data_IF_590843177310
#
_entry.id   IF_590843177310
#
_cell.length_a   1.000
_cell.length_b   1.000
_cell.length_c   1.000
_cell.angle_alpha   90.00
_cell.angle_beta   90.00
_cell.angle_gamma   90.00
#
_symmetry.space_group_name_H-M   'P 1'
#
loop_
_entity.id
_entity.type
_entity.pdbx_description
1 polymer ?
#
# COMPACT_ATOMS: atom_id res chain seq x y z
N UNK A 1 11.35 1.44 -25.55
CA UNK A 1 10.69 1.21 -24.91
C UNK A 1 11.61 2.53 -23.91
N UNK A 2 10.98 3.13 -22.82
CA UNK A 2 10.70 4.52 -22.55
C UNK A 2 11.54 4.28 -21.33
N UNK A 3 12.77 4.51 -20.60
CA UNK A 3 13.12 4.35 -19.21
C UNK A 3 13.24 5.53 -18.20
N UNK A 4 13.23 5.04 -17.12
CA UNK A 4 12.89 5.60 -15.67
C UNK A 4 13.87 5.19 -14.59
N UNK A 5 14.25 6.26 -13.69
CA UNK A 5 15.56 6.42 -12.96
C UNK A 5 14.41 5.93 -11.35
N UNK A 6 14.91 4.60 -11.17
CA UNK A 6 14.35 4.65 -9.32
C UNK A 6 14.55 5.26 -8.27
N UNK A 7 13.91 6.14 -8.01
CA UNK A 7 13.93 7.20 -6.64
C UNK A 7 14.75 6.86 -5.88
N UNK A 8 14.71 5.71 -5.19
CA UNK A 8 15.54 5.29 -4.10
C UNK A 8 16.97 4.83 -4.49
N UNK A 9 16.91 3.79 -5.64
CA UNK A 9 18.34 3.19 -6.01
C UNK A 9 19.29 3.79 -7.34
N UNK A 10 18.34 4.76 -7.72
CA UNK A 10 19.00 5.23 -9.23
C UNK A 10 19.52 4.38 -10.24
N UNK A 11 18.88 2.94 -10.41
CA UNK A 11 18.92 1.89 -11.57
C UNK A 11 17.58 2.79 -12.57
N UNK A 12 18.19 2.27 -13.82
CA UNK A 12 17.45 2.38 -14.82
C UNK A 12 16.10 1.04 -15.22
N UNK A 13 15.19 1.47 -15.15
CA UNK A 13 14.29 0.60 -14.65
C UNK A 13 13.03 1.05 -15.98
N UNK A 14 12.72 0.09 -16.78
CA UNK A 14 11.15 -0.21 -17.77
C UNK A 14 10.24 0.79 -16.87
N UNK A 15 9.66 1.94 -18.01
CA UNK A 15 8.48 2.36 -17.28
C UNK A 15 7.43 1.63 -17.17
N UNK A 16 7.08 0.64 -17.39
CA UNK A 16 6.11 -0.33 -17.16
C UNK A 16 6.07 -1.03 -15.71
N UNK A 17 7.64 -1.48 -15.84
CA UNK A 17 7.71 -1.56 -14.09
C UNK A 17 7.52 -0.54 -13.17
N UNK A 18 8.08 0.50 -13.40
CA UNK A 18 8.28 1.45 -12.92
C UNK A 18 6.96 1.79 -11.97
N UNK A 19 6.88 2.00 -10.48
CA UNK A 19 5.51 1.81 -9.68
C UNK A 19 5.63 3.55 -9.27
N UNK A 20 4.72 4.11 -9.99
CA UNK A 20 4.66 5.60 -9.59
C UNK A 20 3.98 6.19 -8.06
N UNK A 21 4.57 6.77 -7.02
CA UNK A 21 3.91 7.15 -5.75
C UNK A 21 4.25 8.04 -5.38
N UNK A 22 3.44 9.42 -5.06
CA UNK A 22 3.42 10.36 -3.88
C UNK A 22 3.96 9.94 -2.70
N UNK A 23 3.82 8.61 -2.16
CA UNK A 23 4.77 8.10 -0.96
C UNK A 23 3.28 8.33 0.10
N UNK A 24 1.94 7.99 0.00
CA UNK A 24 1.24 8.16 0.32
C UNK A 24 0.36 9.95 0.96
N UNK A 25 1.58 10.38 0.15
CA UNK A 25 1.03 11.97 1.05
C UNK A 25 0.01 12.74 0.37
N UNK A 26 -0.39 14.05 0.67
CA UNK A 26 -1.70 14.71 0.06
C UNK A 26 -1.25 15.03 -1.36
N UNK A 27 -2.55 15.55 -2.45
CA UNK A 27 -2.90 15.33 -3.38
C UNK A 27 -2.13 16.87 -3.48
N UNK A 28 -1.39 16.84 -5.17
CA UNK A 28 -0.20 17.60 -5.75
C UNK A 28 1.37 17.35 -5.01
N UNK A 29 1.46 16.27 -4.01
CA UNK A 29 3.10 16.12 -3.96
C UNK A 29 4.12 15.20 -4.89
N UNK A 30 4.66 15.37 -4.51
CA UNK A 30 6.02 14.52 -5.79
C UNK A 30 6.01 13.41 -5.89
N UNK A 31 5.19 13.28 -7.41
CA UNK A 31 5.11 12.29 -7.73
C UNK A 31 6.83 11.41 -8.55
N UNK A 32 7.18 9.92 -7.65
CA UNK A 32 8.16 9.15 -7.79
C UNK A 32 8.10 7.67 -8.68
N UNK A 33 8.81 7.69 -9.30
CA UNK A 33 9.09 5.99 -9.71
C UNK A 33 9.73 5.28 -8.72
N UNK A 34 9.42 4.15 -8.88
CA UNK A 34 10.45 2.92 -7.68
C UNK A 34 9.92 1.35 -8.57
N UNK A 35 12.04 1.41 -8.72
CA UNK A 35 11.65 -0.49 -9.03
C UNK A 35 11.09 -1.25 -7.97
N UNK A 36 10.37 -2.82 -8.54
CA UNK A 36 9.14 -3.11 -7.27
C UNK A 36 9.86 -2.99 -6.19
N UNK A 37 11.53 -3.21 -6.01
CA UNK A 37 12.16 -4.27 -4.67
C UNK A 37 11.90 -2.52 -3.49
N UNK A 38 12.62 -1.25 -4.68
CA UNK A 38 12.47 -0.34 -3.57
C UNK A 38 10.93 0.23 -3.07
N UNK A 39 10.08 -0.45 -3.84
CA UNK A 39 9.11 0.04 -3.53
C UNK A 39 8.50 -0.48 -2.17
N UNK A 40 8.50 -1.96 -2.23
CA UNK A 40 8.29 -3.09 -1.53
C UNK A 40 8.83 -2.69 0.24
N UNK A 41 10.21 -2.19 -0.03
CA UNK A 41 11.15 -1.97 1.38
C UNK A 41 10.17 -0.73 1.63
N UNK A 42 9.94 0.34 1.10
CA UNK A 42 9.28 1.49 1.97
C UNK A 42 7.95 0.97 2.30
N UNK A 43 7.27 0.73 1.08
CA UNK A 43 5.44 0.51 1.53
C UNK A 43 5.07 -0.74 2.42
N UNK A 44 6.22 -1.53 3.13
CA UNK A 44 6.11 -2.03 4.27
C UNK A 44 5.87 -1.01 5.29
N UNK A 45 6.46 0.19 5.26
CA UNK A 45 6.74 1.04 6.26
C UNK A 45 5.75 1.81 6.42
N UNK A 46 4.81 2.04 5.27
CA UNK A 46 4.06 2.72 4.71
C UNK A 46 4.55 4.19 4.59
N UNK A 47 5.84 3.88 3.88
CA UNK A 47 6.76 5.13 3.15
C UNK A 47 6.73 6.06 4.77
N UNK A 48 7.06 5.74 5.77
CA UNK A 48 6.45 6.51 6.89
C UNK A 48 5.24 7.51 7.02
N UNK A 49 4.26 7.34 6.93
CA UNK A 49 3.02 7.82 6.98
C UNK A 49 2.49 7.05 8.29
N UNK A 50 2.79 8.34 9.37
CA UNK A 50 1.70 7.98 10.54
C UNK A 50 0.64 7.53 10.54
N UNK A 51 0.23 7.92 9.47
CA UNK A 51 -1.48 7.02 9.26
C UNK A 51 -1.47 5.90 9.33
N UNK A 52 -0.48 5.27 8.74
CA UNK A 52 -0.03 3.80 8.45
C UNK A 52 0.53 3.06 9.40
N UNK A 53 0.50 3.42 10.70
CA UNK A 53 1.48 2.72 11.87
C UNK A 53 0.47 1.35 12.31
N UNK A 54 -0.54 2.04 13.14
CA UNK A 54 -1.18 1.26 13.92
C UNK A 54 -2.85 0.90 14.05
N UNK A 55 -3.00 -0.33 13.69
CA UNK A 55 -4.49 -0.39 14.25
C UNK A 55 -5.00 0.18 15.08
N UNK A 56 -6.75 1.08 15.34
CA UNK A 56 -6.71 1.53 15.98
C UNK A 56 -7.53 0.93 17.15
N UNK A 57 -8.12 -0.12 17.13
CA UNK A 57 -8.96 -0.89 17.64
C UNK A 57 -7.93 -1.62 18.85
N UNK A 58 -6.74 -2.31 18.35
CA UNK A 58 -5.78 -3.46 18.97
C UNK A 58 -4.68 -2.81 19.78
N UNK A 59 -4.07 -1.64 18.59
CA UNK A 59 -2.67 -0.88 18.53
C UNK A 59 -1.78 -1.67 18.26
N UNK A 60 -2.24 -2.81 17.41
CA UNK A 60 -1.04 -3.89 16.50
C UNK A 60 -0.55 -3.07 15.40
N UNK A 61 0.60 -3.93 14.64
CA UNK A 61 1.00 -2.59 13.46
C UNK A 61 -0.34 -3.01 12.55
N UNK A 62 -0.56 -1.84 11.61
CA UNK A 62 -0.73 -2.25 10.15
C UNK A 62 0.05 -2.76 9.55
N UNK A 63 0.11 -3.78 8.29
CA UNK A 63 0.91 -4.66 7.70
C UNK A 63 0.38 -5.13 6.18
N UNK A 64 0.93 -4.94 5.01
CA UNK A 64 0.86 -5.57 3.97
C UNK A 64 -0.24 -6.90 3.69
N UNK A 65 -1.46 -6.37 3.34
CA UNK A 65 -2.63 -7.58 3.51
C UNK A 65 -2.27 -8.72 2.27
N UNK A 66 -1.88 -8.50 1.27
CA UNK A 66 -1.78 -9.62 0.44
C UNK A 66 0.03 -9.79 0.16
N UNK A 67 0.67 -10.89 -0.28
CA UNK A 67 2.14 -10.86 -0.33
C UNK A 67 2.76 -9.75 -1.56
N UNK A 68 3.64 -10.22 -2.04
CA UNK A 68 4.49 -8.99 -2.36
C UNK A 68 4.21 -8.39 -4.24
N UNK A 69 3.63 -10.24 -4.73
CA UNK A 69 3.43 -10.26 -5.83
C UNK A 69 1.95 -9.20 -6.39
N UNK A 70 1.28 -9.65 -5.54
CA UNK A 70 -0.21 -9.03 -5.50
C UNK A 70 -0.14 -7.05 -5.61
N UNK A 71 0.64 -7.00 -3.99
CA UNK A 71 0.72 -5.74 -3.87
C UNK A 71 1.56 -5.09 -5.27
N UNK A 72 2.39 -5.80 -5.76
CA UNK A 72 2.75 -5.13 -6.73
C UNK A 72 2.28 -4.51 -8.07
N UNK A 73 0.85 -5.62 -8.09
CA UNK A 73 0.11 -5.73 -9.32
C UNK A 73 -0.89 -4.74 -9.09
N UNK A 74 -1.37 -4.89 -7.78
CA UNK A 74 -2.40 -3.61 -7.37
C UNK A 74 -1.85 -2.12 -7.29
N UNK A 75 -0.60 -2.07 -6.91
CA UNK A 75 -0.06 -0.83 -7.54
C UNK A 75 -0.04 -0.33 -8.33
N UNK A 76 0.74 -1.12 -10.01
CA UNK A 76 0.23 -0.25 -10.72
C UNK A 76 -0.55 -0.50 -11.69
N UNK A 77 -1.93 -1.59 -11.27
CA UNK A 77 -2.90 -1.92 -12.13
C UNK A 77 -3.74 -0.61 -11.70
N UNK A 78 -4.10 -0.74 -10.41
CA UNK A 78 -5.36 -0.36 -9.83
C UNK A 78 -4.67 0.90 -8.96
N UNK A 79 -3.40 1.07 -9.08
CA UNK A 79 -3.15 2.18 -8.36
C UNK A 79 -3.34 2.46 -6.48
N UNK A 80 -3.39 1.22 -5.74
CA UNK A 80 -3.75 1.16 -4.71
C UNK A 80 -2.94 -0.18 -3.68
N UNK A 81 -2.54 0.11 -2.71
CA UNK A 81 -1.97 -0.76 -1.38
C UNK A 81 -3.10 -1.09 -0.49
N UNK A 82 -3.07 -2.21 0.04
CA UNK A 82 -3.76 -2.41 1.04
C UNK A 82 -2.98 -3.27 1.83
N UNK A 83 -3.79 -2.59 3.23
CA UNK A 83 -2.88 -2.45 4.90
C UNK A 83 -4.13 -3.66 5.29
N UNK A 84 -3.62 -4.07 6.17
CA UNK A 84 -4.62 -5.05 7.45
C UNK A 84 -4.01 -4.64 8.50
N UNK A 85 -4.92 -4.80 9.87
CA UNK A 85 -4.15 -5.29 11.46
C UNK A 85 -3.42 -6.42 11.02
N UNK A 86 -2.37 -6.33 11.68
CA UNK A 86 -1.03 -8.03 12.02
C UNK A 86 -2.50 -8.89 12.51
N UNK A 87 -3.20 -8.87 13.46
CA UNK A 87 -4.07 -9.83 14.07
C UNK A 87 -4.90 -10.77 12.83
N UNK A 88 -5.54 -9.72 12.17
CA UNK A 88 -6.48 -10.32 10.94
C UNK A 88 -5.43 -10.92 9.87
N UNK A 89 -4.67 -10.27 9.67
CA UNK A 89 -3.45 -10.93 8.54
C UNK A 89 -2.67 -12.65 9.04
N UNK A 90 -2.73 -12.62 10.08
CA UNK A 90 -2.32 -13.50 11.09
C UNK A 90 -3.44 -14.78 11.44
N UNK A 91 -5.15 -14.35 11.44
CA UNK A 91 -5.59 -15.19 11.21
C UNK A 91 -6.09 -15.49 9.76
N UNK A 92 -6.51 -14.60 8.81
CA UNK A 92 -6.47 -15.18 7.79
C UNK A 92 -4.73 -16.32 7.11
N UNK A 93 -3.80 -15.84 7.71
CA UNK A 93 -2.78 -16.84 7.51
C UNK A 93 -2.57 -18.41 7.59
N UNK A 94 -3.48 -18.59 9.09
CA UNK A 94 -4.12 -19.52 9.65
C UNK A 94 -5.06 -20.49 9.27
N UNK A 95 -5.92 -19.49 8.23
CA UNK A 95 -7.23 -20.16 8.22
C UNK A 95 -7.83 -20.39 8.85
N UNK A 96 -8.17 -19.14 10.13
CA UNK A 96 -9.05 -19.63 11.41
C UNK A 96 -10.36 -18.41 11.10
N UNK A 97 -11.39 -18.96 10.70
CA UNK A 97 -12.34 -18.48 10.39
C UNK A 97 -13.36 -17.88 11.61
N UNK A 98 -13.20 -18.39 12.98
CA UNK A 98 -13.94 -17.91 13.70
C UNK A 98 -13.13 -16.69 14.04
N UNK A 99 -11.85 -16.39 14.43
CA UNK A 99 -10.92 -15.49 14.67
C UNK A 99 -11.30 -14.08 13.77
N UNK A 100 -10.98 -14.48 12.49
CA UNK A 100 -11.56 -13.66 11.91
C UNK A 100 -12.97 -12.76 11.77
N UNK A 101 -14.08 -13.88 11.57
CA UNK A 101 -15.29 -12.84 11.97
C UNK A 101 -14.98 -12.26 13.34
N UNK A 102 -14.31 -12.86 14.37
CA UNK A 102 -14.39 -11.89 15.78
C UNK A 102 -13.69 -10.40 15.63
N UNK A 103 -12.54 -10.93 14.66
CA UNK A 103 -12.08 -9.57 14.64
C UNK A 103 -12.57 -8.34 13.85
N UNK A 104 -13.48 -9.07 12.25
CA UNK A 104 -14.24 -8.24 11.69
C UNK A 104 -15.48 -7.50 12.66
N UNK A 105 -15.84 -8.16 13.82
CA UNK A 105 -17.03 -7.54 14.83
C UNK A 105 -16.77 -7.00 15.39
N UNK A 106 -14.82 -7.09 15.68
CA UNK A 106 -14.49 -6.01 16.58
C UNK A 106 -13.95 -5.09 15.86
N UNK A 107 -14.07 -4.79 14.40
CA UNK A 107 -13.77 -3.09 13.46
C UNK A 107 -12.45 -3.14 13.08
N UNK A 108 -11.61 -4.03 13.60
CA UNK A 108 -10.24 -3.82 13.06
C UNK A 108 -9.86 -3.55 11.68
N UNK A 109 -8.66 -2.80 11.50
CA UNK A 109 -8.77 -2.11 10.31
C UNK A 109 -8.40 -2.52 9.00
N UNK A 110 -8.84 -2.22 8.48
CA UNK A 110 -9.09 -2.40 7.02
C UNK A 110 -8.63 -1.60 5.83
N UNK A 111 -7.35 -1.18 5.56
CA UNK A 111 -7.43 0.25 4.85
C UNK A 111 -6.26 -0.12 3.36
N UNK A 112 -7.01 0.92 2.22
CA UNK A 112 -6.86 1.34 0.93
C UNK A 112 -6.49 2.32 1.04
N UNK A 113 -5.17 2.59 0.48
CA UNK A 113 -4.72 3.72 0.38
C UNK A 113 -4.09 4.16 -1.53
N UNK A 114 -4.37 5.16 -2.13
CA UNK A 114 -3.78 5.30 -3.12
C UNK A 114 -2.27 5.75 -3.29
N UNK A 115 -1.36 4.75 -4.16
CA UNK A 115 -0.18 5.44 -4.77
C UNK A 115 0.07 6.73 -4.81
N UNK A 116 -0.69 7.34 -5.37
CA UNK A 116 -0.98 8.67 -5.50
C UNK A 116 -2.46 9.30 -5.75
N UNK A 117 -2.44 10.23 -4.64
CA UNK A 117 -3.72 10.97 -4.22
C UNK A 117 -4.42 11.27 -5.73
N UNK A 118 -5.30 11.16 -5.68
CA UNK A 118 -6.59 11.55 -6.45
C UNK A 118 -6.64 13.37 -6.15
N UNK A 119 -7.50 13.71 -7.50
CA UNK A 119 -7.46 15.18 -7.25
C UNK A 119 -9.40 15.42 -6.68
N UNK A 120 -9.20 16.33 -5.51
CA UNK A 120 -10.34 16.29 -4.62
C UNK A 120 -11.05 17.29 -5.39
N UNK A 121 -10.38 17.81 -6.46
CA UNK A 121 -11.54 18.39 -7.23
C UNK A 121 -12.72 18.29 -8.25
N UNK A 122 -11.72 16.63 -8.72
CA UNK A 122 -12.45 15.96 -9.58
C UNK A 122 -13.95 14.91 -8.80
N UNK A 123 -14.85 14.45 -9.29
CA UNK A 123 -15.68 13.26 -8.66
C UNK A 123 -14.66 11.81 -8.92
N UNK A 124 -14.83 11.14 -8.04
CA UNK A 124 -13.67 10.04 -8.47
C UNK A 124 -14.54 9.13 -9.64
N UNK A 125 -15.71 9.44 -9.94
CA UNK A 125 -16.65 8.48 -11.15
C UNK A 125 -16.64 9.87 -11.83
N UNK A 126 -16.39 10.00 -12.85
CA UNK A 126 -16.43 10.70 -14.49
C UNK A 126 -17.70 10.28 -14.74
#
# INVERSE_FOLDING_TARGET
>A
MSQVTCSKCNRAIDSEEAIKTDKFQSYGSEVKGYCPSCFLQDVEKGFDNYEIDNCVVCNSPLVLQFDNEETLSLAREDYTVHFTCKKVKDAIERDDQAEIERLDKEDHDWLIVYTIQPNPEEPDFG
#
